data_IF_741889442262
#
_entry.id   IF_741889442262
#
_cell.length_a   1.000
_cell.length_b   1.000
_cell.length_c   1.000
_cell.angle_alpha   90.00
_cell.angle_beta   90.00
_cell.angle_gamma   90.00
#
_symmetry.space_group_name_H-M   'P 1'
#
loop_
_entity.id
_entity.type
_entity.pdbx_description
1 polymer ?
#
# COMPACT_ATOMS: atom_id res chain seq x y z
N UNK A 1 -10.03 -8.25 -43.31
CA UNK A 1 -10.31 -7.37 -42.33
C UNK A 1 -10.37 -8.18 -41.00
N UNK A 2 -9.08 -8.86 -40.49
CA UNK A 2 -8.87 -9.73 -40.13
C UNK A 2 -8.15 -9.74 -38.13
N UNK A 3 -9.02 -10.24 -37.26
CA UNK A 3 -9.44 -9.86 -36.09
C UNK A 3 -7.03 -9.48 -35.44
N UNK A 4 -6.32 -10.14 -35.92
CA UNK A 4 -5.31 -9.67 -35.79
C UNK A 4 -4.48 -8.50 -36.16
N UNK A 5 -5.56 -7.15 -36.35
CA UNK A 5 -4.93 -6.19 -36.47
C UNK A 5 -4.86 -5.23 -34.96
N UNK A 6 -5.82 -5.93 -34.05
CA UNK A 6 -6.03 -5.71 -32.80
C UNK A 6 -5.07 -5.60 -31.74
N UNK A 7 -4.08 -6.74 -32.04
CA UNK A 7 -3.59 -7.45 -31.10
C UNK A 7 -1.94 -6.11 -31.19
N UNK A 8 -2.11 -5.91 -32.00
CA UNK A 8 -0.73 -4.87 -32.32
C UNK A 8 -0.79 -3.39 -31.74
N UNK A 9 -1.25 -3.01 -30.49
CA UNK A 9 -0.88 -1.90 -29.72
C UNK A 9 -0.38 -2.14 -27.99
N UNK A 10 0.31 -2.82 -27.77
CA UNK A 10 1.14 -2.75 -26.44
C UNK A 10 2.28 -1.32 -26.06
N UNK A 11 1.69 -0.36 -26.12
CA UNK A 11 2.15 1.07 -25.89
C UNK A 11 3.84 0.54 -25.53
N UNK A 12 5.09 0.45 -25.50
CA UNK A 12 5.81 -0.40 -24.40
C UNK A 12 5.99 1.07 -23.77
N UNK A 13 6.01 2.11 -23.16
CA UNK A 13 6.55 2.82 -22.83
C UNK A 13 5.63 4.54 -22.34
N UNK A 14 4.72 4.20 -21.36
CA UNK A 14 4.17 5.48 -20.55
C UNK A 14 5.57 5.52 -19.51
N UNK A 15 6.58 5.80 -19.66
CA UNK A 15 7.87 5.84 -18.75
C UNK A 15 8.02 6.89 -17.45
N UNK A 16 6.42 7.68 -18.28
CA UNK A 16 5.87 8.98 -17.27
C UNK A 16 5.33 8.34 -16.15
N UNK A 17 3.72 7.48 -16.64
CA UNK A 17 3.35 6.40 -15.40
C UNK A 17 3.89 5.50 -14.61
N UNK A 18 5.30 5.24 -14.63
CA UNK A 18 6.03 4.52 -13.91
C UNK A 18 7.02 5.53 -12.90
N UNK A 19 7.51 6.45 -13.51
CA UNK A 19 7.76 7.41 -12.58
C UNK A 19 7.27 8.16 -11.53
N UNK A 20 6.03 8.48 -12.12
CA UNK A 20 4.67 8.91 -11.24
C UNK A 20 4.54 8.21 -10.36
N UNK A 21 4.15 6.74 -10.71
CA UNK A 21 3.81 5.72 -10.05
C UNK A 21 4.78 5.56 -8.81
N UNK A 22 5.93 5.37 -9.25
CA UNK A 22 7.59 5.46 -8.55
C UNK A 22 7.63 6.28 -7.45
N UNK A 23 7.46 7.40 -7.89
CA UNK A 23 7.54 8.61 -7.00
C UNK A 23 6.33 8.86 -5.80
N UNK A 24 5.25 8.22 -6.43
CA UNK A 24 4.18 8.21 -5.14
C UNK A 24 4.70 7.24 -4.25
N UNK A 25 4.78 5.86 -4.40
CA UNK A 25 5.28 4.97 -3.86
C UNK A 25 6.68 5.52 -2.29
N UNK A 26 7.87 6.18 -3.39
CA UNK A 26 8.77 6.70 -2.36
C UNK A 26 8.18 7.75 -1.51
N UNK A 27 7.31 8.36 -1.96
CA UNK A 27 7.25 9.49 -1.49
C UNK A 27 6.61 9.02 -0.24
N UNK A 28 5.01 7.93 0.12
CA UNK A 28 4.79 7.22 0.80
C UNK A 28 5.78 6.70 2.50
N UNK A 29 6.65 6.04 1.45
CA UNK A 29 7.93 5.60 2.19
C UNK A 29 8.26 6.51 3.13
N UNK A 30 9.26 7.12 2.23
CA UNK A 30 9.97 8.63 2.90
C UNK A 30 8.95 8.87 3.80
N UNK A 31 8.01 9.41 4.10
CA UNK A 31 7.09 9.79 4.59
C UNK A 31 6.55 8.50 6.27
N UNK A 32 6.70 7.18 5.82
CA UNK A 32 6.68 6.44 6.99
C UNK A 32 8.12 6.19 7.50
N UNK A 33 8.92 6.63 6.98
CA UNK A 33 9.82 6.42 7.98
C UNK A 33 10.16 8.10 8.52
N UNK A 34 10.11 8.91 7.54
CA UNK A 34 10.22 9.97 8.48
C UNK A 34 9.47 11.08 9.35
N UNK A 35 8.06 10.21 9.50
CA UNK A 35 6.81 10.50 10.06
C UNK A 35 6.67 10.62 11.70
N UNK A 36 7.95 9.70 11.81
CA UNK A 36 7.59 9.44 13.80
C UNK A 36 8.71 10.59 14.47
N UNK A 37 9.51 11.16 13.25
CA UNK A 37 10.18 12.28 13.68
C UNK A 37 10.31 13.52 13.29
N UNK A 38 8.85 13.72 12.62
CA UNK A 38 7.75 15.17 12.12
C UNK A 38 6.84 15.00 13.47
N UNK A 39 6.45 13.96 14.04
CA UNK A 39 5.11 13.53 14.53
C UNK A 39 5.46 13.13 15.86
N UNK A 40 5.90 13.74 17.08
CA UNK A 40 6.09 13.34 18.51
C UNK A 40 4.76 13.97 19.03
N UNK A 41 3.92 12.70 19.22
CA UNK A 41 3.17 12.78 20.13
C UNK A 41 2.12 11.42 19.83
N UNK A 42 0.95 11.56 21.03
CA UNK A 42 -0.05 10.62 21.06
C UNK A 42 -0.92 10.03 20.09
N UNK A 43 -0.99 9.40 19.15
CA UNK A 43 -2.39 9.44 18.20
C UNK A 43 -3.84 9.10 18.39
N UNK A 44 -4.01 8.52 19.92
CA UNK A 44 -4.71 8.22 20.54
C UNK A 44 -4.88 9.08 21.73
N UNK A 45 -4.42 10.35 21.89
CA UNK A 45 -4.95 10.87 23.18
C UNK A 45 -6.41 11.82 22.06
N UNK A 46 -7.34 11.43 23.39
CA UNK A 46 -8.75 12.35 22.79
C UNK A 46 -8.94 13.19 24.16
N UNK A 47 -9.79 14.50 23.24
CA UNK A 47 -9.87 15.38 23.99
C UNK A 47 -11.30 15.85 23.21
N UNK A 48 -12.96 15.19 23.73
CA UNK A 48 -13.78 15.93 23.34
C UNK A 48 -14.51 17.37 23.72
N UNK A 49 -13.37 18.66 24.61
CA UNK A 49 -13.56 19.66 24.60
C UNK A 49 -13.31 20.52 23.15
N UNK A 50 -12.16 19.45 22.19
CA UNK A 50 -11.58 19.55 21.34
C UNK A 50 -12.19 19.16 19.94
N UNK A 51 -13.74 18.28 19.84
CA UNK A 51 -14.46 17.76 18.85
C UNK A 51 -14.82 18.83 17.95
N UNK A 52 -14.53 18.23 16.46
CA UNK A 52 -14.43 19.80 15.22
C UNK A 52 -13.74 20.59 15.31
N UNK A 53 -12.11 20.57 16.18
CA UNK A 53 -11.67 22.16 16.81
C UNK A 53 -11.01 22.05 15.40
N UNK A 54 -11.24 23.23 15.05
CA UNK A 54 -10.26 23.87 13.99
C UNK A 54 -8.69 23.47 13.62
N UNK A 55 -7.52 23.83 12.81
CA UNK A 55 -6.16 23.84 12.76
C UNK A 55 -5.48 24.29 13.90
N UNK A 56 -4.74 23.60 14.49
CA UNK A 56 -3.70 24.61 16.28
C UNK A 56 -2.22 23.93 15.70
N UNK A 57 -1.42 24.53 16.07
CA UNK A 57 0.09 24.11 16.22
C UNK A 57 0.27 22.94 16.53
N UNK A 58 -0.61 21.83 17.98
CA UNK A 58 -0.07 20.72 17.70
C UNK A 58 -1.18 19.89 17.23
N UNK A 59 -1.98 20.07 16.21
CA UNK A 59 -3.01 19.90 15.19
C UNK A 59 -3.19 20.41 14.27
N UNK A 60 -2.55 20.48 13.10
CA UNK A 60 -2.39 21.26 12.18
C UNK A 60 -3.27 20.78 10.77
N UNK A 61 -3.35 19.46 11.02
CA UNK A 61 -4.91 19.38 10.76
C UNK A 61 -6.57 19.06 11.24
N UNK A 62 -6.41 19.66 12.17
CA UNK A 62 -7.41 19.40 13.75
C UNK A 62 -7.75 18.19 14.03
N UNK A 63 -9.07 18.44 14.57
CA UNK A 63 -9.88 17.31 15.23
C UNK A 63 -11.05 16.88 14.60
N UNK A 64 -10.72 14.78 14.65
CA UNK A 64 -12.26 15.09 14.60
C UNK A 64 -13.17 14.93 15.72
N UNK A 65 -14.60 14.07 15.06
CA UNK A 65 -15.79 13.95 16.28
C UNK A 65 -15.34 13.80 17.59
N UNK A 66 -14.52 12.66 17.22
CA UNK A 66 -13.67 12.28 18.71
C UNK A 66 -13.01 13.23 19.95
N UNK A 67 -12.29 14.22 19.27
CA UNK A 67 -11.69 15.06 19.48
C UNK A 67 -9.75 14.39 19.50
N UNK A 68 -9.54 13.47 19.12
CA UNK A 68 -8.37 13.03 18.65
C UNK A 68 -7.69 14.05 17.43
N UNK A 69 -6.34 13.95 17.26
CA UNK A 69 -6.02 15.12 16.52
C UNK A 69 -5.41 14.14 15.00
N UNK A 70 -5.96 14.98 13.62
CA UNK A 70 -6.17 14.17 12.52
C UNK A 70 -4.70 13.86 12.02
N UNK A 71 -3.88 15.28 12.54
CA UNK A 71 -2.50 14.74 11.87
C UNK A 71 -1.61 13.67 12.69
N UNK A 72 -1.78 13.43 13.85
CA UNK A 72 -0.93 12.43 14.44
C UNK A 72 -1.70 10.58 13.85
N UNK A 73 -2.98 10.60 13.33
CA UNK A 73 -3.40 9.23 13.26
C UNK A 73 -3.34 9.63 11.96
N UNK A 74 -2.64 10.01 10.99
CA UNK A 74 -2.29 9.91 9.54
C UNK A 74 -0.84 9.57 9.59
N UNK A 75 -0.13 10.11 10.69
CA UNK A 75 1.06 9.68 10.75
C UNK A 75 1.44 8.51 11.11
N UNK A 76 0.79 7.75 12.01
CA UNK A 76 0.72 6.47 12.76
C UNK A 76 0.44 5.49 11.21
N UNK A 77 -0.96 5.98 10.77
CA UNK A 77 -1.37 5.44 9.78
C UNK A 77 -0.88 4.56 8.10
N UNK A 78 0.05 5.98 8.23
CA UNK A 78 0.67 6.30 7.32
C UNK A 78 2.26 4.67 7.22
N UNK A 79 2.76 4.94 8.33
CA UNK A 79 3.51 3.34 8.92
C UNK A 79 2.84 2.45 9.16
N UNK A 80 1.88 2.28 9.66
CA UNK A 80 1.67 0.79 9.13
C UNK A 80 1.05 0.47 8.10
N UNK A 81 0.43 0.94 7.27
CA UNK A 81 -0.11 0.25 5.68
C UNK A 81 0.69 0.06 5.08
N UNK A 82 1.78 0.53 4.81
CA UNK A 82 2.67 0.03 4.00
C UNK A 82 3.16 -1.70 4.16
N UNK A 83 3.60 -1.36 5.86
CA UNK A 83 3.78 -2.67 6.43
C UNK A 83 2.55 -4.09 6.24
N UNK A 84 1.59 -3.45 6.17
CA UNK A 84 0.68 -5.00 6.46
C UNK A 84 -0.11 -4.61 4.84
N UNK A 85 -0.06 -4.39 3.93
CA UNK A 85 0.30 -4.15 2.44
C UNK A 85 1.68 -5.41 2.06
N UNK A 86 2.67 -4.94 2.83
CA UNK A 86 3.89 -5.99 2.20
C UNK A 86 3.80 -6.98 2.95
N UNK A 87 3.01 -7.36 4.19
CA UNK A 87 2.79 -8.60 4.72
C UNK A 87 1.86 -9.49 4.42
N UNK A 88 0.92 -8.59 3.74
CA UNK A 88 -0.22 -9.26 2.80
C UNK A 88 0.35 -9.79 1.53
N UNK A 89 1.24 -9.15 0.70
CA UNK A 89 1.82 -10.04 -0.63
C UNK A 89 2.50 -10.36 0.06
N UNK A 90 3.55 -10.47 0.98
CA UNK A 90 4.41 -12.21 1.24
C UNK A 90 3.58 -13.22 1.47
N UNK A 91 2.48 -13.18 1.93
CA UNK A 91 1.96 -14.12 2.54
C UNK A 91 1.02 -14.91 1.21
N UNK A 92 0.68 -14.08 0.28
CA UNK A 92 -0.07 -14.48 -0.75
C UNK A 92 0.97 -14.90 -1.21
N UNK A 93 1.91 -14.22 -1.76
CA UNK A 93 2.94 -14.70 -2.85
C UNK A 93 3.43 -15.81 -2.48
N UNK A 94 3.97 -16.29 -1.13
CA UNK A 94 4.47 -17.57 -0.74
C UNK A 94 3.25 -18.29 -0.84
N UNK A 95 1.78 -18.32 -0.77
CA UNK A 95 1.03 -19.19 -0.52
C UNK A 95 0.69 -19.49 -2.32
N UNK A 96 0.49 -18.97 -3.31
CA UNK A 96 0.35 -19.07 -4.19
C UNK A 96 1.48 -19.46 -5.32
N UNK A 97 3.04 -19.23 -4.83
CA UNK A 97 4.21 -20.16 -5.11
C UNK A 97 4.11 -21.48 -4.46
N UNK A 98 3.65 -22.12 -3.50
CA UNK A 98 3.30 -23.51 -3.05
C UNK A 98 2.06 -24.65 -3.64
N UNK A 99 1.74 -23.95 -4.30
CA UNK A 99 -0.01 -23.94 -4.89
C UNK A 99 0.76 -24.30 -5.99
N UNK A 100 1.41 -23.27 -6.97
CA UNK A 100 1.83 -23.65 -8.03
C UNK A 100 2.73 -24.68 -8.13
N UNK A 101 3.50 -24.64 -7.36
CA UNK A 101 5.06 -26.13 -7.29
C UNK A 101 4.06 -26.96 -7.23
N UNK A 102 2.85 -27.21 -6.24
CA UNK A 102 2.25 -28.42 -6.15
C UNK A 102 1.91 -29.10 -7.10
N UNK A 103 0.85 -27.94 -8.10
CA UNK A 103 0.17 -28.11 -9.39
C UNK A 103 1.20 -28.79 -10.39
N UNK A 104 2.58 -27.89 -10.53
CA UNK A 104 3.52 -28.56 -11.35
C UNK A 104 3.95 -30.05 -11.42
N UNK A 105 4.15 -30.19 -10.36
CA UNK A 105 4.42 -31.77 -9.93
C UNK A 105 3.47 -32.78 -10.30
N UNK A 106 2.26 -32.03 -10.69
CA UNK A 106 0.96 -33.59 -10.92
C UNK A 106 0.83 -33.43 -12.42
N UNK A 107 1.75 -32.50 -13.12
CA UNK A 107 1.41 -32.79 -14.54
C UNK A 107 2.44 -33.56 -15.45
N UNK A 108 3.29 -33.85 -14.53
CA UNK A 108 4.34 -34.64 -15.47
C UNK A 108 4.25 -36.13 -15.05
N UNK A 109 3.46 -36.79 -14.39
CA UNK A 109 3.22 -38.45 -14.31
C UNK A 109 2.04 -39.12 -15.20
N UNK A 110 2.14 -38.41 -16.49
CA UNK A 110 1.00 -39.23 -17.64
C UNK A 110 1.86 -40.10 -18.71
N UNK A 111 2.72 -39.79 -19.19
CA UNK A 111 3.31 -40.21 -20.08
C UNK A 111 4.14 -41.85 -20.13
N UNK A 112 4.01 -42.37 -19.71
CA UNK A 112 4.66 -43.83 -19.23
C UNK A 112 3.36 -45.23 -19.27
N UNK A 113 2.61 -45.18 -20.25
CA UNK A 113 2.02 -46.32 -20.41
C UNK A 113 1.98 -46.74 -21.88
N UNK A 114 2.58 -47.94 -22.41
CA UNK A 114 2.84 -48.43 -23.42
C UNK A 114 1.42 -49.64 -23.69
#
# INVERSE_FOLDING_TARGET
>A
MSVLETYEKHDPGQPVARVIGGACIMAVVLFAALGPLMVPGDPFAQSLMKALAGPEAAAPLGYDHLGRSVYHRLAQALRLSPLIALASVATAGTAGLLLWGRWRRRGAGGSTAS
#
